data_IF_939731130800
#
_entry.id   IF_939731130800
#
_cell.length_a   1.000
_cell.length_b   1.000
_cell.length_c   1.000
_cell.angle_alpha   90.00
_cell.angle_beta   90.00
_cell.angle_gamma   90.00
#
_symmetry.space_group_name_H-M   'P 1'
#
loop_
_entity.id
_entity.type
_entity.pdbx_description
1 polymer ?
#
# COMPACT_ATOMS: atom_id res chain seq x y z
N UNK A 1 1.28 -13.47 8.49
CA UNK A 1 0.46 -13.49 9.53
C UNK A 1 -0.47 -14.52 9.51
N UNK A 2 -1.32 -14.39 11.24
CA UNK A 2 -2.66 -14.87 10.50
C UNK A 2 -3.93 -13.92 8.86
N UNK A 3 -4.36 -14.81 8.61
CA UNK A 3 -5.63 -14.56 7.17
C UNK A 3 -6.49 -13.47 7.65
N UNK A 4 -6.71 -12.97 8.88
CA UNK A 4 -8.08 -12.18 9.45
C UNK A 4 -8.59 -11.41 7.44
N UNK A 5 -8.24 -10.56 7.24
CA UNK A 5 -8.68 -10.25 6.30
C UNK A 5 -9.33 -10.95 5.66
N UNK A 6 -8.94 -12.16 4.97
CA UNK A 6 -9.50 -12.62 3.78
C UNK A 6 -10.79 -13.70 4.30
N UNK A 7 -10.76 -13.76 5.87
CA UNK A 7 -11.97 -14.15 6.68
C UNK A 7 -12.88 -13.77 7.14
N UNK A 8 -12.81 -11.89 7.13
CA UNK A 8 -13.49 -11.05 7.15
C UNK A 8 -14.68 -10.40 5.63
N UNK A 9 -13.08 -10.39 5.12
CA UNK A 9 -13.95 -9.87 3.15
C UNK A 9 -13.87 -10.40 2.01
N UNK A 10 -13.48 -11.79 2.63
CA UNK A 10 -13.09 -12.81 1.29
C UNK A 10 -12.04 -12.13 0.51
N UNK A 11 -11.40 -12.44 -0.54
CA UNK A 11 -9.87 -12.32 -1.33
C UNK A 11 -10.25 -10.89 -1.40
N UNK A 12 -8.61 -10.78 -1.41
CA UNK A 12 -8.38 -9.25 -1.18
C UNK A 12 -8.64 -7.94 -2.67
N UNK A 13 -8.31 -8.86 -3.63
CA UNK A 13 -9.08 -8.11 -5.26
C UNK A 13 -8.75 -6.60 -4.88
N UNK A 14 -7.50 -5.89 -4.10
CA UNK A 14 -7.04 -4.72 -3.88
C UNK A 14 -7.42 -3.69 -4.97
N UNK A 15 -7.03 -4.02 -6.44
CA UNK A 15 -7.24 -2.39 -7.37
C UNK A 15 -8.95 -2.57 -7.43
N UNK A 16 -9.68 -4.06 -7.82
CA UNK A 16 -11.12 -3.62 -8.16
C UNK A 16 -11.64 -3.28 -6.81
N UNK A 17 -11.00 -2.87 -5.27
CA UNK A 17 -11.80 -2.42 -4.26
C UNK A 17 -11.62 -0.65 -4.77
N UNK A 18 -10.39 -0.41 -5.10
CA UNK A 18 -10.10 0.94 -5.57
C UNK A 18 -10.64 1.39 -6.69
N UNK A 19 -10.95 0.69 -7.66
CA UNK A 19 -11.98 1.45 -9.08
C UNK A 19 -13.22 2.60 -8.48
N UNK A 20 -13.78 2.78 -7.14
CA UNK A 20 -14.27 3.44 -7.47
C UNK A 20 -13.98 5.16 -6.74
N UNK A 21 -12.71 5.08 -6.64
CA UNK A 21 -11.91 6.28 -6.13
C UNK A 21 -10.78 6.92 -7.88
N UNK A 22 -10.85 7.80 -7.81
CA UNK A 22 -9.97 8.64 -8.85
C UNK A 22 -8.48 8.78 -8.33
N UNK A 23 -7.42 7.33 -8.55
CA UNK A 23 -6.02 7.47 -8.38
C UNK A 23 -4.93 7.41 -9.38
N UNK A 24 -4.52 8.80 -9.12
CA UNK A 24 -3.51 8.91 -10.11
C UNK A 24 -2.02 9.15 -9.42
N UNK A 25 -1.01 9.59 -10.34
CA UNK A 25 0.16 9.27 -10.11
C UNK A 25 0.43 10.48 -8.41
N UNK A 26 -0.52 11.75 -8.84
CA UNK A 26 -0.17 12.44 -7.47
C UNK A 26 -0.61 11.76 -6.40
N UNK A 27 -1.98 11.01 -6.70
CA UNK A 27 -2.99 10.57 -5.01
C UNK A 27 -1.93 9.47 -4.29
N UNK A 28 -1.34 8.53 -5.73
CA UNK A 28 -0.23 7.20 -5.21
C UNK A 28 1.03 7.92 -4.45
N UNK A 29 1.58 8.96 -4.83
CA UNK A 29 2.81 9.89 -4.36
C UNK A 29 2.59 10.28 -2.87
N UNK A 30 1.06 10.79 -2.23
CA UNK A 30 1.02 11.43 -1.49
C UNK A 30 0.77 10.58 -0.39
N UNK A 31 0.05 9.09 -0.62
CA UNK A 31 -0.18 7.64 -0.40
C UNK A 31 1.38 7.60 0.55
N UNK A 32 2.17 7.24 -0.32
CA UNK A 32 3.15 6.64 -0.33
C UNK A 32 4.54 8.33 0.79
N UNK A 33 3.89 8.91 0.32
CA UNK A 33 4.55 10.05 1.51
C UNK A 33 4.22 9.62 3.25
N UNK A 34 2.95 9.61 3.07
CA UNK A 34 2.41 8.93 4.40
C UNK A 34 2.83 7.39 5.07
N UNK A 35 3.28 6.43 4.39
CA UNK A 35 3.42 5.34 4.15
C UNK A 35 4.63 5.09 4.58
N UNK A 36 5.56 6.02 4.15
CA UNK A 36 7.47 6.24 4.75
C UNK A 36 7.12 7.06 5.85
N UNK A 37 6.67 8.35 6.18
CA UNK A 37 7.13 8.41 7.58
C UNK A 37 6.40 7.67 8.70
N UNK A 38 5.21 6.72 8.54
CA UNK A 38 4.66 5.53 9.27
C UNK A 38 6.06 4.81 9.40
N UNK A 39 6.67 4.50 8.43
CA UNK A 39 7.43 3.35 8.54
C UNK A 39 9.14 4.07 9.18
N UNK A 40 9.26 4.61 9.32
CA UNK A 40 10.06 5.45 9.98
C UNK A 40 10.40 6.12 11.34
N UNK A 41 8.96 5.95 11.53
CA UNK A 41 8.75 6.14 13.24
C UNK A 41 8.54 5.08 13.66
N UNK A 42 8.11 3.48 12.96
CA UNK A 42 8.02 2.16 13.54
C UNK A 42 9.63 1.71 13.94
N UNK A 43 9.89 1.37 15.33
CA UNK A 43 11.11 0.82 15.18
C UNK A 43 11.06 -0.39 14.50
N UNK A 44 12.22 -0.85 13.83
CA UNK A 44 12.43 -2.28 12.87
C UNK A 44 13.77 -1.98 12.22
N UNK A 45 14.23 -3.45 12.00
CA UNK A 45 15.12 -3.61 11.12
C UNK A 45 15.44 -2.75 10.31
N UNK A 46 16.57 -1.97 9.57
CA UNK A 46 16.89 -1.35 7.92
C UNK A 46 16.44 -2.35 6.43
N UNK A 47 16.82 -3.46 7.00
CA UNK A 47 16.80 -4.60 5.63
C UNK A 47 15.28 -4.45 5.77
N UNK A 48 14.23 -4.96 7.02
CA UNK A 48 13.25 -5.03 6.90
C UNK A 48 11.99 -3.75 6.55
N UNK A 49 12.52 -2.88 6.48
CA UNK A 49 12.10 -0.83 6.63
C UNK A 49 11.87 -1.00 5.06
N UNK A 50 13.20 -1.37 4.37
CA UNK A 50 13.10 -1.04 2.83
C UNK A 50 12.61 -2.09 2.04
N UNK A 51 12.29 -3.35 2.13
CA UNK A 51 11.58 -4.52 1.98
C UNK A 51 10.21 -4.09 2.17
N UNK A 52 9.94 -3.64 2.81
CA UNK A 52 8.49 -3.36 3.03
C UNK A 52 8.03 -1.98 2.40
N UNK A 53 8.80 -0.94 2.10
CA UNK A 53 9.12 0.07 1.54
C UNK A 53 8.60 -0.26 -0.07
N UNK A 54 9.41 -1.12 -0.02
CA UNK A 54 9.78 -1.72 -1.74
C UNK A 54 8.08 -2.15 -2.39
N UNK A 55 7.65 -2.96 -1.18
CA UNK A 55 6.64 -3.29 -1.35
C UNK A 55 5.46 -2.61 -1.41
N UNK A 56 5.09 -1.99 -0.49
CA UNK A 56 4.64 -0.80 -0.86
C UNK A 56 4.21 -0.21 -1.97
N UNK A 57 5.43 0.32 -2.61
CA UNK A 57 5.56 1.29 -3.72
C UNK A 57 5.07 0.37 -4.70
N UNK A 58 5.37 -0.61 -4.82
CA UNK A 58 4.66 -1.58 -5.78
C UNK A 58 3.13 -1.71 -6.16
N UNK A 59 2.76 -1.96 -4.82
CA UNK A 59 1.40 -2.09 -4.81
C UNK A 59 0.36 -0.61 -4.95
N UNK A 60 1.52 0.16 -4.64
CA UNK A 60 0.80 1.54 -4.57
C UNK A 60 0.60 1.76 -6.09
N UNK A 61 1.66 1.57 -6.76
CA UNK A 61 1.88 1.41 -8.21
C UNK A 61 0.72 1.06 -8.89
N UNK A 62 0.47 -0.23 -8.49
CA UNK A 62 -1.15 -1.18 -9.05
C UNK A 62 -2.30 -0.47 -8.72
N UNK A 63 -2.60 0.02 -7.65
CA UNK A 63 -3.46 0.75 -7.48
C UNK A 63 -3.99 2.02 -8.50
N UNK A 64 -3.08 2.49 -9.31
CA UNK A 64 -3.28 3.83 -10.31
C UNK A 64 -4.32 3.17 -10.83
N UNK A 65 -5.35 3.87 -11.30
CA UNK A 65 -6.98 3.29 -12.16
C UNK A 65 -6.80 4.91 -13.21
N UNK A 66 -6.35 5.82 -12.96
CA UNK A 66 -6.35 7.25 -13.79
C UNK A 66 -5.01 7.59 -13.89
N UNK A 67 -4.85 8.38 -15.55
CA UNK A 67 -3.71 8.71 -16.41
C UNK A 67 -4.10 10.54 -15.47
#
# INVERSE_FOLDING_TARGET
GPGLFEQEFGHPRLRQRHFPFAIGPDERDQWMLCMNKALNEMPMDDELREAIREALQNLATHMINQQ
#
